data_IF_856759263456
#
_entry.id   IF_856759263456
#
_cell.length_a   1.000
_cell.length_b   1.000
_cell.length_c   1.000
_cell.angle_alpha   90.00
_cell.angle_beta   90.00
_cell.angle_gamma   90.00
#
_symmetry.space_group_name_H-M   'P 1'
#
loop_
_entity.id
_entity.type
_entity.pdbx_description
1 polymer ?
#
# COMPACT_ATOMS: atom_id res chain seq x y z
N UNK A 1 -17.72 10.79 8.34
CA UNK A 1 -16.72 9.51 8.57
C UNK A 1 -16.13 9.63 7.34
N UNK A 2 -14.62 9.68 7.60
CA UNK A 2 -13.94 9.75 6.14
C UNK A 2 -13.54 8.44 5.81
N UNK A 3 -13.53 8.51 4.21
CA UNK A 3 -13.96 7.33 3.35
C UNK A 3 -12.27 6.35 4.09
N UNK A 4 -11.40 7.14 4.03
CA UNK A 4 -10.01 6.74 4.16
C UNK A 4 -10.32 5.65 5.37
N UNK A 5 -10.66 6.57 6.51
CA UNK A 5 -10.96 5.54 7.68
C UNK A 5 -11.84 4.57 7.67
N UNK A 6 -12.76 4.00 7.11
CA UNK A 6 -13.64 3.19 6.64
C UNK A 6 -12.43 1.84 5.74
N UNK A 7 -11.58 2.44 5.20
CA UNK A 7 -10.56 1.80 4.31
C UNK A 7 -9.54 1.26 5.01
N UNK A 8 -9.20 1.81 6.02
CA UNK A 8 -8.64 1.63 7.13
C UNK A 8 -8.71 0.10 7.92
N UNK A 9 -10.69 0.56 8.43
CA UNK A 9 -10.75 -0.61 8.96
C UNK A 9 -11.38 -1.73 8.28
N UNK A 10 -11.44 -1.71 6.94
CA UNK A 10 -11.11 -3.17 6.19
C UNK A 10 -10.01 -3.66 5.94
N UNK A 11 -9.32 -2.93 6.15
CA UNK A 11 -7.68 -3.77 6.14
C UNK A 11 -7.32 -4.55 7.38
N UNK A 12 -7.83 -3.70 8.25
CA UNK A 12 -7.21 -3.87 9.77
C UNK A 12 -8.24 -5.41 10.07
N UNK A 13 -9.63 -5.21 9.59
CA UNK A 13 -10.63 -6.79 9.15
C UNK A 13 -10.30 -7.63 8.32
N UNK A 14 -9.12 -7.55 7.82
CA UNK A 14 -8.38 -8.57 6.61
C UNK A 14 -9.39 -8.64 5.35
N UNK A 15 -10.52 -7.87 5.01
CA UNK A 15 -11.64 -7.18 3.61
C UNK A 15 -10.92 -7.39 3.04
N UNK A 16 -9.94 -7.50 2.66
CA UNK A 16 -8.52 -6.77 1.59
C UNK A 16 -9.11 -6.27 0.18
N UNK A 17 -10.22 -7.26 -0.71
CA UNK A 17 -10.69 -7.24 -1.74
C UNK A 17 -11.85 -5.88 -1.63
N UNK A 18 -12.57 -5.92 -0.68
CA UNK A 18 -13.15 -4.93 -0.17
C UNK A 18 -12.48 -3.62 -0.32
N UNK A 19 -11.29 -3.58 0.71
CA UNK A 19 -10.74 -2.39 0.75
C UNK A 19 -9.91 -1.90 -0.69
N UNK A 20 -9.46 -2.84 -1.55
CA UNK A 20 -9.20 -2.45 -2.40
C UNK A 20 -10.32 -1.46 -3.64
N UNK A 21 -11.39 -2.10 -3.31
CA UNK A 21 -12.35 -1.87 -4.28
C UNK A 21 -12.78 -0.21 -3.92
N UNK A 22 -13.28 0.09 -2.58
CA UNK A 22 -13.07 1.30 -1.62
C UNK A 22 -11.89 2.16 -2.33
N UNK A 23 -10.96 1.70 -2.58
CA UNK A 23 -9.94 2.33 -2.82
C UNK A 23 -9.74 2.60 -4.08
N UNK A 24 -10.16 2.15 -5.30
CA UNK A 24 -10.52 2.26 -6.53
C UNK A 24 -11.77 3.23 -6.93
N UNK A 25 -12.10 3.48 -5.89
CA UNK A 25 -13.90 4.26 -5.75
C UNK A 25 -13.28 5.55 -5.46
N UNK A 26 -12.81 5.48 -4.37
CA UNK A 26 -11.89 6.71 -3.80
C UNK A 26 -11.02 7.43 -4.75
N UNK A 27 -10.31 6.62 -5.06
CA UNK A 27 -9.36 7.45 -6.70
C UNK A 27 -10.03 7.87 -7.69
N UNK A 28 -11.44 7.35 -7.93
CA UNK A 28 -12.78 7.97 -8.97
C UNK A 28 -13.14 9.36 -8.52
N UNK A 29 -13.45 9.29 -7.46
CA UNK A 29 -14.20 10.25 -6.66
C UNK A 29 -13.27 11.65 -6.29
N UNK A 30 -11.76 11.32 -5.78
CA UNK A 30 -11.11 12.13 -5.85
C UNK A 30 -9.91 13.06 -6.91
N UNK A 31 -10.03 14.31 -7.10
CA UNK A 31 -8.71 14.70 -8.20
C UNK A 31 -7.61 15.06 -7.42
N UNK A 32 -7.63 15.07 -6.40
CA UNK A 32 -6.17 15.66 -5.26
C UNK A 32 -5.70 14.41 -5.41
N UNK A 33 -4.71 14.92 -5.86
CA UNK A 33 -3.26 14.55 -6.00
C UNK A 33 -2.89 14.05 -4.72
N UNK A 34 -2.64 14.58 -3.68
CA UNK A 34 -2.57 14.47 -2.45
C UNK A 34 -3.41 13.29 -1.69
N UNK A 35 -4.52 13.22 -1.80
CA UNK A 35 -5.38 12.45 -1.88
C UNK A 35 -4.89 10.49 -2.03
N UNK A 36 -5.01 11.11 -3.50
CA UNK A 36 -4.42 9.80 -4.57
C UNK A 36 -2.92 9.36 -4.11
N UNK A 37 -2.15 10.30 -3.47
CA UNK A 37 -1.27 9.42 -2.92
C UNK A 37 -1.29 8.46 -1.59
N UNK A 38 -2.16 9.04 -0.66
CA UNK A 38 -2.89 8.45 0.67
C UNK A 38 -3.55 7.27 0.06
N UNK A 39 -4.55 7.67 -0.63
CA UNK A 39 -5.36 6.03 -1.31
C UNK A 39 -4.01 4.97 -2.02
N UNK A 40 -3.39 5.81 -2.52
CA UNK A 40 -2.10 4.26 -2.88
C UNK A 40 -1.46 3.89 -1.72
N UNK A 41 -1.38 4.76 -1.02
CA UNK A 41 -0.82 4.06 0.04
C UNK A 41 -1.41 3.07 1.28
N UNK A 42 -2.69 3.27 1.20
CA UNK A 42 -3.52 2.36 1.88
C UNK A 42 -3.78 1.09 0.94
N UNK A 43 -4.04 0.99 -0.44
CA UNK A 43 -3.80 -0.08 -1.31
C UNK A 43 -2.41 -0.75 -0.83
N UNK A 44 -1.61 0.39 -1.04
CA UNK A 44 -0.23 -0.81 -0.39
C UNK A 44 -0.31 -1.67 0.87
N UNK A 45 -0.63 -0.62 1.69
CA UNK A 45 -1.36 -1.48 2.93
C UNK A 45 -2.16 -2.69 3.32
N UNK A 46 -3.01 -2.61 2.33
CA UNK A 46 -4.03 -3.56 2.08
C UNK A 46 -3.11 -4.83 1.65
N UNK A 47 -2.47 -4.71 0.11
CA UNK A 47 -1.40 -6.13 -0.28
C UNK A 47 -0.81 -6.28 0.48
N UNK A 48 0.24 -5.50 1.45
CA UNK A 48 0.96 -5.98 1.83
C UNK A 48 0.39 -6.78 3.72
N UNK A 49 -1.08 -6.62 3.71
CA UNK A 49 -2.05 -7.26 4.89
C UNK A 49 -1.97 -8.67 4.18
N UNK A 50 -2.19 -9.12 2.83
CA UNK A 50 -2.58 -10.16 2.35
C UNK A 50 -0.84 -11.15 1.80
N UNK A 51 0.04 -10.28 2.01
CA UNK A 51 1.27 -10.88 1.25
C UNK A 51 1.83 -10.70 0.37
N UNK A 52 0.88 -9.97 -0.60
CA UNK A 52 0.90 -10.02 -1.63
C UNK A 52 2.42 -8.79 -2.02
N UNK A 53 3.70 -8.97 -1.69
CA UNK A 53 4.74 -7.93 -1.85
C UNK A 53 4.85 -7.11 -2.68
N UNK A 54 4.34 -7.71 -4.08
CA UNK A 54 4.60 -7.14 -5.57
C UNK A 54 3.78 -6.13 -5.57
N UNK A 55 2.28 -6.46 -5.23
CA UNK A 55 1.39 -5.27 -5.38
C UNK A 55 1.65 -4.17 -4.48
N UNK A 56 1.80 -4.63 -3.28
CA UNK A 56 2.20 -3.61 -2.15
C UNK A 56 3.36 -2.55 -2.89
N UNK A 57 4.28 -3.03 -3.14
CA UNK A 57 5.73 -2.47 -3.83
C UNK A 57 5.34 -1.22 -4.77
N UNK A 58 4.38 -1.78 -5.65
CA UNK A 58 4.16 -0.93 -6.98
C UNK A 58 2.95 -0.11 -6.35
N UNK A 59 1.75 -0.56 -5.44
CA UNK A 59 1.75 1.05 -4.90
C UNK A 59 1.84 1.80 -4.13
N UNK A 60 2.96 1.46 -3.58
CA UNK A 60 3.62 2.25 -2.71
C UNK A 60 4.89 3.22 -3.18
N UNK A 61 4.82 2.27 -4.60
CA UNK A 61 5.80 3.02 -5.88
C UNK A 61 4.85 4.45 -6.43
N UNK A 62 3.59 3.63 -6.70
CA UNK A 62 2.71 5.33 -6.84
C UNK A 62 2.36 6.17 -5.77
N UNK A 63 2.35 5.52 -4.71
CA UNK A 63 2.26 7.16 -3.74
C UNK A 63 3.31 7.76 -3.61
N UNK A 64 4.94 7.01 -3.56
CA UNK A 64 5.91 7.75 -3.73
C UNK A 64 6.47 9.01 -4.73
N UNK A 65 6.00 8.32 -5.92
CA UNK A 65 5.46 9.03 -7.20
C UNK A 65 4.67 10.64 -7.03
N UNK A 66 4.07 10.76 -6.65
CA UNK A 66 2.96 11.64 -6.08
C UNK A 66 3.26 11.97 -5.09
N UNK A 67 3.49 11.74 -4.03
CA UNK A 67 4.12 12.13 -2.75
C UNK A 67 5.67 11.56 -1.85
N UNK A 68 6.86 12.17 -2.52
CA UNK A 68 7.58 11.32 -2.34
C UNK A 68 8.04 11.36 -0.72
N UNK A 69 7.61 11.99 -0.03
CA UNK A 69 7.73 12.38 1.61
C UNK A 69 6.29 11.67 2.65
N UNK A 70 5.20 10.75 1.84
CA UNK A 70 4.51 10.40 2.31
C UNK A 70 4.85 8.77 2.51
N UNK A 71 4.42 8.27 4.00
CA UNK A 71 4.75 6.68 4.52
C UNK A 71 4.90 5.81 3.66
N UNK A 72 4.48 6.02 2.55
CA UNK A 72 4.98 4.49 1.55
C UNK A 72 6.13 4.52 1.21
N UNK A 73 7.12 5.81 1.45
CA UNK A 73 8.28 5.61 1.06
C UNK A 73 8.90 4.60 2.13
N UNK A 74 8.97 4.73 3.31
CA UNK A 74 9.37 3.70 4.78
C UNK A 74 8.66 2.69 4.29
N UNK A 75 7.04 1.90 3.96
CA UNK A 75 6.92 0.83 3.91
C UNK A 75 6.99 0.11 2.57
N UNK A 76 7.73 0.66 1.74
CA UNK A 76 8.12 0.10 0.80
C UNK A 76 10.00 -0.74 0.97
N UNK A 77 10.56 0.52 1.62
CA UNK A 77 12.11 0.14 2.16
C UNK A 77 11.81 -1.22 2.93
N UNK A 78 10.65 -0.97 4.03
CA UNK A 78 10.85 -2.17 4.58
C UNK A 78 10.11 -3.95 4.10
N UNK A 79 9.23 -3.59 3.23
CA UNK A 79 9.30 -4.95 2.20
C UNK A 79 10.42 -5.18 1.60
N UNK A 80 11.35 -4.15 0.67
CA UNK A 80 12.52 -4.55 0.52
C UNK A 80 13.76 -5.55 1.15
N UNK A 81 13.55 -4.95 2.86
CA UNK A 81 14.52 -5.17 3.92
C UNK A 81 14.46 -6.63 3.88
N UNK A 82 12.67 -7.06 3.94
CA UNK A 82 11.65 -8.11 4.46
C UNK A 82 12.15 -9.14 3.38
N UNK A 83 11.97 -8.80 2.16
CA UNK A 83 12.39 -9.91 0.80
C UNK A 83 14.17 -9.94 1.11
N UNK A 84 14.73 -8.75 0.95
CA UNK A 84 16.46 -9.01 0.89
C UNK A 84 16.96 -10.01 1.95
N UNK A 85 16.04 -9.99 2.91
CA UNK A 85 16.37 -11.29 4.21
C UNK A 85 16.22 -12.45 3.82
N UNK A 86 15.05 -12.69 3.46
CA UNK A 86 14.94 -14.05 2.83
C UNK A 86 15.11 -14.72 1.91
N UNK A 87 15.65 -13.70 0.73
CA UNK A 87 15.91 -14.72 -1.06
C UNK A 87 17.36 -14.04 -0.51
N UNK A 88 18.54 -13.62 0.14
CA UNK A 88 19.79 -13.25 0.57
C UNK A 88 20.66 -14.51 1.14
N UNK A 89 19.45 -15.11 2.30
CA UNK A 89 19.70 -16.56 2.81
C UNK A 89 19.68 -18.07 1.81
N UNK A 90 18.88 -17.74 1.09
CA UNK A 90 18.59 -18.70 -0.24
C UNK A 90 19.43 -18.86 -1.23
N UNK A 91 20.52 -17.78 -1.04
CA UNK A 91 21.74 -17.81 -2.09
C UNK A 91 23.18 -17.59 -1.46
N UNK A 92 22.99 -17.95 -0.32
CA UNK A 92 24.40 -17.97 0.18
C UNK A 92 24.82 -19.28 0.85
N UNK A 93 24.76 -20.25 -0.43
CA UNK A 93 25.92 -21.47 0.38
C UNK A 93 26.74 -21.51 -0.66
#
# INVERSE_FOLDING_TARGET
>A
MDETDRIKTLIAGGAIDEALAACQAALQSTSDRHAHAHIYYLMGNAHRKREDWQKAMNAYQQAIDIDPHSPAATARKMITEILNYYYKDQFNQ
#
